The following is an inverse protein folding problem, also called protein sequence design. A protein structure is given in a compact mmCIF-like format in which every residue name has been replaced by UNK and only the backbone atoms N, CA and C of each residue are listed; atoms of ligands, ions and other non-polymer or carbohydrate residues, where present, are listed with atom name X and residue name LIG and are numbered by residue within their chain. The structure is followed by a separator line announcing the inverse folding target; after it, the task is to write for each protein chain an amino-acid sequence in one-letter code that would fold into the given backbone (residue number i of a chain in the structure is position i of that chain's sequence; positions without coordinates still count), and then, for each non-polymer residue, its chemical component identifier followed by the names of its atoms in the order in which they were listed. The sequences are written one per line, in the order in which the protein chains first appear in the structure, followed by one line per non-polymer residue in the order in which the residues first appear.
data_IF_331945294944
#
_entry.id   IF_331945294944
#
_cell.length_a   1.000
_cell.length_b   1.000
_cell.length_c   1.000
_cell.angle_alpha   90.00
_cell.angle_beta   90.00
_cell.angle_gamma   90.00
#
_symmetry.space_group_name_H-M   'P 1'
#
loop_
_entity.id
_entity.type
_entity.pdbx_description
1 polymer ?
#
# COMPACT_ATOMS: atom_id res chain seq x y z
N UNK A 1 17.24 26.48 1.96
CA UNK A 1 15.96 25.15 2.24
C UNK A 1 15.86 23.10 1.32
N UNK A 2 16.43 22.94 2.88
CA UNK A 2 16.99 21.57 2.30
C UNK A 2 16.12 20.19 2.03
N UNK A 3 15.63 19.74 1.02
CA UNK A 3 14.59 18.63 1.17
C UNK A 3 14.91 17.55 1.91
N UNK A 4 14.03 17.61 3.19
CA UNK A 4 13.87 15.78 3.97
C UNK A 4 13.44 15.00 3.72
N UNK A 5 14.32 14.34 2.37
CA UNK A 5 13.82 13.19 1.73
C UNK A 5 14.92 12.15 2.00
N UNK A 6 15.75 12.18 3.11
CA UNK A 6 17.17 11.22 2.81
C UNK A 6 16.91 10.43 3.16
N UNK A 7 15.54 10.04 4.77
CA UNK A 7 15.51 9.04 5.67
C UNK A 7 14.73 7.89 4.60
N UNK A 8 13.59 8.07 3.64
CA UNK A 8 13.07 6.69 3.17
C UNK A 8 14.02 6.51 1.93
N UNK A 9 14.68 7.38 1.05
CA UNK A 9 15.46 6.69 0.01
C UNK A 9 16.91 6.05 1.09
N UNK A 10 17.07 6.17 1.88
CA UNK A 10 18.18 4.94 2.31
C UNK A 10 17.73 3.92 2.86
N UNK A 11 16.24 3.75 3.03
CA UNK A 11 15.64 2.42 3.65
C UNK A 11 15.40 1.71 1.90
N UNK A 12 15.20 1.95 0.94
CA UNK A 12 15.33 1.94 -0.21
C UNK A 12 16.09 1.40 -0.90
N UNK A 13 17.40 2.36 -1.25
CA UNK A 13 18.60 1.81 -1.29
C UNK A 13 19.51 0.27 -0.53
N UNK A 14 19.07 0.11 0.99
CA UNK A 14 19.66 -0.70 1.81
C UNK A 14 19.31 -2.01 0.89
N UNK A 15 17.65 -1.78 0.25
CA UNK A 15 16.82 -3.03 0.05
C UNK A 15 17.40 -3.56 -1.27
N UNK A 16 17.40 -3.03 -1.99
CA UNK A 16 17.81 -3.46 -3.51
C UNK A 16 19.61 -3.88 -3.40
N UNK A 17 20.49 -3.32 -2.68
CA UNK A 17 21.59 -4.18 -2.34
C UNK A 17 21.31 -5.64 -2.38
N UNK A 18 20.51 -6.04 -0.72
CA UNK A 18 20.51 -7.19 -0.44
C UNK A 18 19.79 -7.92 -1.26
N UNK A 19 18.82 -7.59 -2.07
CA UNK A 19 18.17 -8.29 -3.60
C UNK A 19 19.02 -8.82 -4.36
N UNK A 20 19.99 -7.92 -4.78
CA UNK A 20 20.97 -8.19 -5.91
C UNK A 20 21.93 -9.61 -5.35
N UNK A 21 22.38 -9.39 -4.05
CA UNK A 21 23.23 -10.22 -3.43
C UNK A 21 22.60 -11.63 -3.59
N UNK A 22 21.20 -11.41 -3.18
CA UNK A 22 20.46 -13.10 -3.47
C UNK A 22 20.31 -13.35 -4.77
N UNK A 23 20.18 -12.54 -5.31
CA UNK A 23 20.13 -13.14 -7.27
C UNK A 23 21.78 -13.21 -7.59
N UNK A 24 22.60 -12.51 -7.21
CA UNK A 24 23.85 -12.65 -7.37
C UNK A 24 24.88 -14.10 -7.41
N UNK A 25 24.09 -14.79 -5.55
CA UNK A 25 24.88 -15.75 -4.95
C UNK A 25 24.06 -16.57 -5.92
N UNK A 26 22.74 -17.05 -6.61
CA UNK A 26 22.18 -18.19 -7.21
C UNK A 26 22.75 -18.31 -8.69
N UNK A 27 23.53 -17.75 -9.08
CA UNK A 27 24.76 -17.46 -10.34
C UNK A 27 25.88 -17.55 -9.73
N UNK A 28 26.66 -17.67 -8.59
CA UNK A 28 28.21 -18.27 -8.81
C UNK A 28 28.28 -19.56 -8.21
N UNK A 29 27.70 -20.27 -7.72
CA UNK A 29 27.75 -21.88 -7.60
C UNK A 29 27.47 -23.04 -8.41
N UNK A 30 28.40 -23.38 -8.80
CA UNK A 30 27.87 -24.47 -9.62
C UNK A 30 26.80 -25.60 -9.67
N UNK A 31 26.46 -25.72 -8.50
CA UNK A 31 25.56 -26.66 -7.96
C UNK A 31 24.06 -26.37 -7.71
N UNK A 32 23.80 -25.42 -8.50
CA UNK A 32 22.04 -25.12 -8.71
C UNK A 32 21.40 -26.00 -8.17
N UNK A 33 20.58 -26.07 -7.19
CA UNK A 33 19.47 -26.73 -6.94
C UNK A 33 18.41 -25.99 -7.57
N UNK A 34 17.86 -26.24 -8.60
CA UNK A 34 17.09 -25.88 -9.47
C UNK A 34 15.62 -25.69 -8.29
N UNK A 35 15.50 -24.81 -7.65
CA UNK A 35 14.55 -24.60 -6.89
C UNK A 35 13.12 -23.93 -8.06
N UNK A 36 12.40 -24.62 -7.82
CA UNK A 36 11.13 -24.50 -8.41
C UNK A 36 11.38 -22.70 -9.13
N UNK A 37 10.73 -22.19 -10.04
CA UNK A 37 10.47 -21.40 -10.37
C UNK A 37 9.30 -20.76 -9.37
N UNK A 38 8.50 -21.27 -9.30
CA UNK A 38 7.45 -21.42 -7.72
C UNK A 38 7.97 -21.32 -6.62
N UNK A 39 9.10 -21.76 -6.34
CA UNK A 39 9.50 -21.37 -5.26
C UNK A 39 9.80 -20.27 -4.78
N UNK A 40 10.87 -19.68 -6.01
CA UNK A 40 11.71 -18.52 -6.54
C UNK A 40 10.50 -17.53 -6.46
N UNK A 41 9.67 -17.13 -6.43
CA UNK A 41 8.38 -16.54 -6.98
C UNK A 41 7.62 -16.41 -5.84
N UNK A 42 7.70 -17.75 -4.86
CA UNK A 42 6.42 -17.20 -3.41
C UNK A 42 7.64 -16.64 -2.47
N UNK A 43 8.86 -17.05 -2.66
CA UNK A 43 10.28 -16.02 -1.71
C UNK A 43 9.88 -14.55 -1.97
N UNK A 44 10.09 -14.16 -3.08
CA UNK A 44 9.93 -13.06 -3.66
C UNK A 44 8.87 -12.37 -2.97
N UNK A 45 7.40 -13.15 -3.39
CA UNK A 45 6.53 -12.41 -3.10
C UNK A 45 5.81 -11.76 -1.57
N UNK A 46 6.13 -12.80 -0.76
CA UNK A 46 6.79 -13.19 0.54
C UNK A 46 7.42 -12.21 1.25
N UNK A 47 8.60 -11.52 0.34
CA UNK A 47 9.67 -11.01 1.36
C UNK A 47 9.34 -9.72 0.71
N UNK A 48 9.02 -9.02 -0.59
CA UNK A 48 8.94 -8.16 -0.90
C UNK A 48 7.29 -7.32 -0.10
N UNK A 49 6.90 -8.36 0.34
CA UNK A 49 5.26 -7.51 0.94
C UNK A 49 5.83 -7.22 1.71
N UNK A 50 6.19 -8.25 2.73
CA UNK A 50 6.95 -7.80 4.30
C UNK A 50 7.94 -6.26 3.74
N UNK A 51 8.51 -6.43 2.85
CA UNK A 51 9.32 -5.40 3.03
C UNK A 51 8.68 -4.04 3.01
N UNK A 52 7.82 -4.12 1.76
CA UNK A 52 6.61 -2.91 1.36
C UNK A 52 6.21 -2.48 2.88
N UNK A 53 5.57 -3.08 3.71
CA UNK A 53 4.92 -2.87 4.78
C UNK A 53 5.57 -2.19 5.86
N UNK A 54 6.44 -2.65 5.93
CA UNK A 54 8.02 -1.95 6.87
C UNK A 54 8.31 0.01 6.59
N UNK A 55 9.04 -0.56 5.09
CA UNK A 55 8.72 1.02 4.18
C UNK A 55 7.87 1.52 5.03
N UNK A 56 6.94 1.59 4.64
CA UNK A 56 5.40 2.31 4.64
C UNK A 56 5.69 2.78 5.98
N UNK A 57 5.65 1.43 6.77
CA UNK A 57 5.57 1.93 8.56
C UNK A 57 6.81 2.65 8.83
N UNK A 58 7.77 2.97 8.26
CA UNK A 58 9.11 3.65 8.36
C UNK A 58 8.74 4.82 8.19
N UNK A 59 8.14 4.97 7.23
CA UNK A 59 7.78 6.65 6.90
C UNK A 59 6.45 7.02 7.80
N UNK A 60 6.06 6.69 8.70
CA UNK A 60 5.31 6.65 9.67
C UNK A 60 5.82 7.43 11.22
N UNK A 61 7.50 6.88 10.89
CA UNK A 61 8.21 6.91 12.07
C UNK A 61 7.93 8.62 13.01
N UNK A 62 7.60 8.72 14.21
CA UNK A 62 7.38 9.86 15.07
C UNK A 62 5.79 10.17 14.79
N UNK A 63 5.02 9.53 14.01
CA UNK A 63 3.75 10.39 13.96
C UNK A 63 2.96 9.62 14.50
N UNK A 64 1.84 9.99 14.76
CA UNK A 64 0.31 9.61 15.45
C UNK A 64 -0.49 8.49 14.73
N UNK A 65 0.30 8.17 13.50
CA UNK A 65 -0.58 7.73 12.75
C UNK A 65 -0.42 6.04 12.78
N UNK A 66 -0.90 5.25 12.66
CA UNK A 66 -0.61 3.58 12.11
C UNK A 66 -0.87 3.65 10.52
N UNK A 67 -0.57 2.27 10.27
CA UNK A 67 -0.25 1.82 8.84
C UNK A 67 -2.04 1.73 8.48
N UNK A 68 -2.45 1.31 9.33
CA UNK A 68 -4.05 0.88 9.30
C UNK A 68 -5.07 2.09 8.80
N UNK A 69 -4.45 2.94 9.71
CA UNK A 69 -5.25 4.63 9.70
C UNK A 69 -4.83 5.23 8.78
N UNK A 70 -3.44 5.77 7.85
CA UNK A 70 -2.69 5.65 6.87
C UNK A 70 -4.25 4.97 5.77
N UNK A 71 -4.11 4.10 5.70
CA UNK A 71 -4.63 2.95 4.64
C UNK A 71 -6.51 3.61 4.23
N UNK A 72 -7.18 3.57 5.87
CA UNK A 72 -8.32 4.26 5.84
C UNK A 72 -8.30 6.05 5.33
N UNK A 73 -6.88 6.45 5.73
CA UNK A 73 -7.36 8.25 5.02
C UNK A 73 -7.02 7.90 3.49
N UNK A 74 -6.46 7.38 3.05
CA UNK A 74 -6.04 6.73 1.26
C UNK A 74 -7.43 6.55 0.92
N UNK A 75 -7.94 5.49 1.42
CA UNK A 75 -9.32 5.36 1.12
C UNK A 75 -10.47 6.32 0.59
N UNK A 76 -10.58 7.09 1.74
CA UNK A 76 -11.54 8.35 1.93
C UNK A 76 -11.18 9.23 0.88
N UNK A 77 -9.34 9.55 1.23
CA UNK A 77 -8.90 10.49 -0.16
C UNK A 77 -9.43 10.16 -1.41
N UNK A 78 -8.97 8.62 -1.87
CA UNK A 78 -8.80 8.80 -3.31
C UNK A 78 -10.74 8.12 -3.90
N UNK A 79 -11.62 8.12 -3.11
CA UNK A 79 -13.41 8.24 -2.73
C UNK A 79 -13.75 10.16 -3.20
N UNK A 80 -12.85 10.38 -2.23
CA UNK A 80 -13.41 11.73 -2.87
C UNK A 80 -12.81 12.50 -3.93
N UNK A 81 -11.47 11.99 -4.28
CA UNK A 81 -10.68 12.85 -5.36
C UNK A 81 -10.93 11.99 -7.13
N UNK A 82 -11.78 10.67 -6.76
CA UNK A 82 -12.02 9.79 -8.11
C UNK A 82 -13.69 10.32 -8.30
N UNK A 83 -14.57 11.28 -7.54
CA UNK A 83 -15.91 11.45 -7.23
C UNK A 83 -16.96 10.19 -6.47
N UNK A 84 -16.18 9.06 -6.46
CA UNK A 84 -17.04 8.11 -5.72
C UNK A 84 -17.34 7.60 -4.63
N UNK A 85 -18.03 6.99 -4.14
CA UNK A 85 -19.10 6.88 -2.69
C UNK A 85 -18.20 6.83 -1.33
N UNK A 86 -18.09 8.27 -1.00
CA UNK A 86 -17.27 8.49 0.26
C UNK A 86 -18.30 8.18 1.60
N UNK A 87 -19.25 7.46 1.55
CA UNK A 87 -20.47 7.22 2.47
C UNK A 87 -19.03 6.00 3.32
N UNK A 88 -19.73 6.49 4.58
CA UNK A 88 -18.78 5.39 5.67
C UNK A 88 -19.13 3.62 5.13
N UNK A 89 -20.44 3.36 5.20
CA UNK A 89 -20.93 1.78 4.58
C UNK A 89 -20.19 1.63 3.20
N UNK A 90 -19.76 2.50 2.22
CA UNK A 90 -18.69 2.55 1.04
C UNK A 90 -17.48 2.34 1.28
N UNK A 91 -16.71 3.01 1.97
CA UNK A 91 -15.35 3.01 2.85
C UNK A 91 -15.05 1.67 3.35
N UNK A 92 -16.30 1.13 4.39
CA UNK A 92 -16.37 0.18 5.18
C UNK A 92 -16.13 -1.25 3.79
N UNK A 93 -16.78 -0.92 3.64
CA UNK A 93 -16.90 -2.34 1.94
C UNK A 93 -15.45 -2.15 1.32
N UNK A 94 -15.14 -1.49 0.56
CA UNK A 94 -14.04 -1.28 0.07
C UNK A 94 -13.19 -1.70 0.65
N UNK A 95 -13.00 -1.75 2.21
CA UNK A 95 -11.96 -1.78 3.22
C UNK A 95 -12.10 -3.54 3.40
N UNK A 96 -12.83 -3.90 3.08
CA UNK A 96 -13.64 -4.88 3.45
C UNK A 96 -13.85 -5.45 5.64
N UNK A 97 -13.83 -4.25 5.95
CA UNK A 97 -14.02 -4.46 7.30
C UNK A 97 -15.65 -3.93 8.24
N UNK A 98 -16.03 -4.41 9.19
CA UNK A 98 -17.14 -4.28 9.39
C UNK A 98 -17.37 -2.62 9.88
N UNK A 99 -18.69 -1.97 9.67
CA UNK A 99 -19.64 -0.29 10.17
C UNK A 99 -19.02 -0.35 11.64
N UNK A 100 -18.60 -1.18 12.68
CA UNK A 100 -18.00 -1.07 13.88
C UNK A 100 -16.49 -0.80 13.81
N UNK A 101 -16.05 -1.18 13.27
CA UNK A 101 -14.65 -1.23 13.14
C UNK A 101 -14.28 -0.40 12.17
N UNK A 102 -14.85 0.44 11.19
CA UNK A 102 -14.94 1.61 10.71
C UNK A 102 -15.03 3.02 12.08
N UNK A 103 -16.14 2.85 12.30
CA UNK A 103 -16.71 3.71 13.55
C UNK A 103 -15.42 4.02 14.23
N UNK A 104 -14.84 3.49 15.10
CA UNK A 104 -13.88 3.33 15.84
C UNK A 104 -12.74 3.63 15.53
N UNK A 105 -12.26 3.58 13.91
CA UNK A 105 -11.22 3.94 13.54
C UNK A 105 -11.32 5.31 13.02
N UNK A 106 -12.52 5.72 12.98
CA UNK A 106 -12.89 7.34 12.37
C UNK A 106 -12.93 8.24 13.28
N UNK A 107 -13.66 7.76 14.34
CA UNK A 107 -13.65 8.33 15.84
C UNK A 107 -12.30 8.89 16.29
N UNK A 108 -11.15 7.69 16.25
CA UNK A 108 -9.73 8.05 16.83
C UNK A 108 -9.31 8.77 15.50
N UNK A 109 -9.75 8.99 14.24
CA UNK A 109 -8.58 9.93 13.26
C UNK A 109 -9.47 11.27 13.36
N UNK A 110 -10.31 11.24 13.50
CA UNK A 110 -11.46 12.93 14.30
C UNK A 110 -10.74 13.54 15.41
N UNK A 111 -10.94 12.80 16.14
CA UNK A 111 -9.53 13.23 16.98
C UNK A 111 -8.52 13.65 16.91
N UNK A 112 -7.91 12.46 16.27
CA UNK A 112 -6.47 13.30 15.35
C UNK A 112 -6.62 14.63 14.46
N UNK A 113 -7.24 15.01 14.21
CA UNK A 113 -7.82 15.70 12.82
C UNK A 113 -7.33 15.39 11.84
N UNK A 114 -7.43 13.84 11.42
CA UNK A 114 -7.46 13.42 9.77
C UNK A 114 -8.57 13.52 9.12
N UNK A 115 -9.81 13.08 9.61
CA UNK A 115 -11.08 12.79 9.17
C UNK A 115 -11.62 13.64 9.74
N UNK A 116 -13.05 13.99 8.74
CA UNK A 116 -14.36 14.72 9.45
C UNK A 116 -15.32 14.28 8.59
N UNK A 117 -16.67 13.96 9.89
CA UNK A 117 -17.45 13.46 9.32
C UNK A 117 -18.09 14.49 8.98
N UNK A 118 -19.25 14.64 7.93
CA UNK A 118 -20.53 14.68 7.06
C UNK A 118 -21.70 14.34 7.21
N UNK A 119 -22.80 14.74 7.73
CA UNK A 119 -24.17 14.21 7.59
C UNK A 119 -24.62 14.60 6.36
N UNK A 120 -25.20 13.52 4.76
CA UNK A 120 -25.94 14.23 4.26
C UNK A 120 -27.18 14.71 4.59
N UNK A 121 -27.64 16.11 3.48
CA UNK A 121 -28.37 16.90 4.12
C UNK A 121 -30.16 16.30 3.74
N UNK A 122 -29.93 15.48 2.55
CA UNK A 122 -31.18 14.80 2.29
C UNK A 122 -31.48 13.86 3.43
N UNK A 123 -30.84 13.06 3.38
CA UNK A 123 -30.60 12.01 4.51
C UNK A 123 -29.73 11.43 5.95
N UNK A 124 -30.28 12.46 7.36
CA UNK A 124 -29.35 12.46 8.14
C UNK A 124 -28.63 10.82 8.79
N UNK A 125 -28.84 10.40 8.48
CA UNK A 125 -28.55 8.52 8.40
C UNK A 125 -27.75 8.14 7.65
N UNK A 126 -26.86 8.70 6.71
CA UNK A 126 -25.95 8.87 5.95
C UNK A 126 -24.77 9.89 6.28
N UNK A 127 -23.73 9.31 6.34
CA UNK A 127 -22.30 10.00 6.87
C UNK A 127 -21.55 9.93 5.60
N UNK A 128 -20.89 10.99 5.28
CA UNK A 128 -19.70 11.29 4.30
C UNK A 128 -18.39 11.29 4.88
N UNK A 129 -17.02 11.00 4.46
CA UNK A 129 -16.15 10.71 5.32
C UNK A 129 -15.21 11.80 4.23
N UNK A 130 -14.47 12.20 5.09
CA UNK A 130 -14.21 14.09 4.32
C UNK A 130 -12.31 13.71 4.68
N UNK A 131 -11.43 13.82 4.31
CA UNK A 131 -9.88 14.33 4.66
C UNK A 131 -10.30 15.78 5.43
N UNK A 132 -9.30 16.26 5.96
CA UNK A 132 -8.78 17.13 6.68
C UNK A 132 -7.39 17.70 5.13
N UNK A 133 -7.22 18.85 5.85
CA UNK A 133 -5.77 19.35 5.06
C UNK A 133 -4.70 18.52 5.69
N UNK A 134 -4.87 18.16 7.15
CA UNK A 134 -4.01 17.01 7.48
C UNK A 134 -3.53 15.82 6.76
N UNK A 135 -5.32 15.12 6.71
CA UNK A 135 -5.50 14.13 5.97
C UNK A 135 -4.78 13.66 4.72
N UNK A 136 -5.11 15.09 3.79
CA UNK A 136 -4.07 15.17 2.66
C UNK A 136 -3.31 15.00 2.17
N UNK A 137 -2.38 15.68 3.53
CA UNK A 137 -1.10 15.84 3.96
C UNK A 137 -0.37 14.24 4.11
N UNK A 138 -1.13 13.60 4.69
CA UNK A 138 -0.67 12.11 4.83
C UNK A 138 -0.69 11.51 3.85
N UNK A 139 -1.82 11.34 3.11
CA UNK A 139 -1.87 10.71 2.05
C UNK A 139 -1.19 11.24 0.91
N UNK A 140 -0.55 12.30 0.63
CA UNK A 140 0.60 12.39 -0.20
C UNK A 140 1.25 11.93 -0.12
N UNK A 141 1.86 12.11 1.35
CA UNK A 141 3.33 11.67 1.40
C UNK A 141 3.08 9.83 1.13
N UNK A 142 2.30 9.27 1.38
CA UNK A 142 2.31 7.87 1.05
C UNK A 142 1.94 7.70 -0.08
N UNK A 143 1.27 8.43 -1.03
CA UNK A 143 1.54 8.37 -2.57
C UNK A 143 2.83 8.62 -3.10
N UNK A 144 3.25 9.52 -2.65
CA UNK A 144 5.09 10.17 -2.97
C UNK A 144 5.85 8.86 -2.99
N UNK A 145 5.63 7.87 -1.77
CA UNK A 145 6.37 7.19 -1.47
C UNK A 145 5.87 5.60 -2.56
N UNK A 146 4.78 5.39 -2.60
CA UNK A 146 4.64 4.34 -3.86
C UNK A 146 5.03 4.83 -5.28
N UNK A 147 4.55 5.97 -5.70
CA UNK A 147 5.25 6.83 -7.03
C UNK A 147 6.89 6.48 -7.15
N UNK A 148 7.52 7.01 -5.93
CA UNK A 148 8.69 6.76 -6.08
C UNK A 148 9.33 5.17 -6.12
N UNK A 149 9.06 4.37 -5.54
CA UNK A 149 8.89 2.82 -5.29
C UNK A 149 8.76 2.22 -6.62
N UNK A 150 7.81 2.63 -7.67
CA UNK A 150 6.95 2.39 -8.84
C UNK A 150 7.94 2.83 -9.97
N UNK A 151 8.54 4.22 -10.24
CA UNK A 151 9.08 4.48 -10.49
C UNK A 151 10.71 3.42 -11.00
N UNK A 152 11.29 3.67 -9.60
CA UNK A 152 12.63 3.26 -9.62
C UNK A 152 12.51 1.46 -10.42
N UNK A 153 11.27 1.00 -10.24
CA UNK A 153 11.31 -0.29 -10.65
C UNK A 153 11.12 -0.51 -11.87
N UNK A 154 10.18 0.73 -12.67
CA UNK A 154 10.31 1.20 -14.07
C UNK A 154 11.31 1.16 -15.19
N UNK A 155 11.98 2.10 -14.20
CA UNK A 155 13.41 2.82 -14.52
C UNK A 155 14.49 1.58 -15.06
N UNK A 156 14.55 0.16 -14.25
CA UNK A 156 15.25 -0.59 -14.43
C UNK A 156 14.69 -1.41 -15.85
N UNK A 157 13.51 -1.04 -16.16
CA UNK A 157 13.04 -2.22 -17.08
C UNK A 157 12.57 -1.90 -18.47
N UNK A 158 12.47 -2.46 -19.55
CA UNK A 158 12.31 -2.38 -20.92
C UNK A 158 10.52 -2.27 -20.79
N UNK A 159 9.91 -1.64 -21.85
CA UNK A 159 8.66 -1.57 -21.90
C UNK A 159 7.99 -2.86 -21.97
N UNK A 160 8.55 -4.34 -22.49
CA UNK A 160 8.00 -5.69 -22.93
C UNK A 160 8.12 -5.68 -21.35
N UNK A 161 9.38 -5.70 -20.97
CA UNK A 161 9.85 -6.11 -19.28
C UNK A 161 8.54 -5.85 -18.61
N UNK A 162 8.36 -4.60 -18.80
CA UNK A 162 7.01 -3.81 -17.62
C UNK A 162 5.77 -4.34 -17.94
N UNK A 163 5.12 -4.53 -19.12
CA UNK A 163 4.31 -5.43 -19.57
C UNK A 163 4.36 -6.85 -19.50
N UNK A 164 5.20 -7.80 -19.39
CA UNK A 164 5.23 -9.02 -18.74
C UNK A 164 5.31 -9.17 -17.28
N UNK A 165 5.71 -7.83 -16.74
CA UNK A 165 5.39 -7.80 -15.04
C UNK A 165 4.43 -7.43 -14.91
N UNK A 166 3.40 -6.03 -15.37
CA UNK A 166 2.17 -5.93 -15.57
C UNK A 166 1.06 -7.40 -15.46
N UNK A 167 1.59 -7.87 -16.42
CA UNK A 167 0.46 -9.16 -16.87
C UNK A 167 0.73 -10.44 -15.59
N UNK A 168 2.14 -11.02 -15.09
CA UNK A 168 2.31 -11.24 -13.75
C UNK A 168 1.61 -10.98 -12.34
N UNK A 169 1.76 -9.35 -12.30
CA UNK A 169 0.76 -9.21 -11.15
C UNK A 169 -0.29 -9.45 -11.16
N UNK A 170 -1.22 -8.80 -12.24
CA UNK A 170 -2.51 -9.26 -12.70
C UNK A 170 -2.83 -10.38 -12.44
N UNK A 171 -1.80 -11.70 -12.87
CA UNK A 171 -2.50 -12.75 -12.20
C UNK A 171 -2.84 -12.95 -10.62
N UNK A 172 -1.79 -12.37 -10.09
CA UNK A 172 -1.69 -12.50 -8.53
C UNK A 172 -2.93 -12.16 -7.99
N UNK A 173 -2.96 -10.62 -8.33
CA UNK A 173 -4.26 -10.02 -8.03
C UNK A 173 -5.30 -10.43 -8.40
N UNK A 174 -5.52 -11.38 -9.51
CA UNK A 174 -6.58 -12.21 -9.72
C UNK A 174 -7.24 -13.16 -8.80
N UNK A 175 -6.13 -14.27 -8.23
CA UNK A 175 -6.14 -14.84 -7.52
C UNK A 175 -6.57 -15.14 -6.34
N UNK A 176 -6.30 -13.58 -5.60
CA UNK A 176 -7.12 -13.02 -4.62
C UNK A 176 -8.03 -12.47 -4.67
N UNK A 177 -8.79 -11.75 -5.58
CA UNK A 177 -10.17 -11.49 -6.21
C UNK A 177 -11.17 -12.61 -6.04
N UNK A 178 -11.05 -13.72 -6.45
CA UNK A 178 -11.38 -14.97 -6.77
C UNK A 178 -11.67 -15.77 -5.85
N UNK A 179 -11.00 -15.40 -3.91
CA UNK A 179 -10.83 -15.85 -2.98
C UNK A 179 -9.97 -17.36 -3.17
N UNK A 180 -8.89 -17.26 -1.73
CA UNK A 180 -8.13 -18.60 -1.64
C UNK A 180 -9.01 -19.53 -2.08
N UNK A 181 -8.62 -20.58 -2.51
CA UNK A 181 -8.92 -22.07 -2.47
C UNK A 181 -9.29 -22.78 -1.36
N UNK A 182 -11.17 -22.99 -0.81
CA UNK A 182 -11.07 -23.33 0.15
C UNK A 182 -10.21 -24.34 0.86
N UNK A 183 -9.77 -24.88 1.62
CA UNK A 183 -8.91 -25.85 2.01
C UNK A 183 -9.93 -27.03 2.31
N UNK A 184 -10.22 -28.09 1.09
CA UNK A 184 -10.79 -28.72 1.64
C UNK A 184 -9.70 -30.32 2.65
#
# INVERSE_FOLDING_TARGET
MRPTGGICQRACLAFFSQFDIMLLRSNAEGAVRVESRGEVLNQFLVEVFGQILKAEAACLAGKDLSLRELHLIDAVCRAVDQGGDNRSTAIAAALGITAGTLTSAVNLLEKKGYLLRRRDERDKRVVHLLPTERGRAADARHRDFHRQMVAHVLDGLTDEEAECTLRALGRVAEFFRRGAPERG
#
